data_IF_127108549030
#
_entry.id   IF_127108549030
#
_cell.length_a   1.000
_cell.length_b   1.000
_cell.length_c   1.000
_cell.angle_alpha   90.00
_cell.angle_beta   90.00
_cell.angle_gamma   90.00
#
_symmetry.space_group_name_H-M   'P 1'
#
loop_
_entity.id
_entity.type
_entity.pdbx_description
1 polymer ?
#
# COMPACT_ATOMS: atom_id res chain seq x y z
N UNK A 1 -34.19 -22.35 3.83
CA UNK A 1 -33.46 -23.51 4.04
C UNK A 1 -32.29 -23.41 3.03
N UNK A 2 -30.93 -22.06 3.38
CA UNK A 2 -30.21 -22.22 2.17
C UNK A 2 -29.18 -22.52 2.86
N UNK A 3 -29.07 -23.71 2.43
CA UNK A 3 -27.03 -24.46 3.45
C UNK A 3 -26.00 -24.03 3.25
N UNK A 4 -25.57 -23.76 4.31
CA UNK A 4 -24.68 -22.88 4.65
C UNK A 4 -23.17 -24.03 4.03
N UNK A 5 -22.81 -23.60 3.10
CA UNK A 5 -21.28 -24.23 3.05
C UNK A 5 -20.01 -23.21 3.28
N UNK A 6 -19.59 -23.89 4.33
CA UNK A 6 -18.45 -23.88 4.96
C UNK A 6 -17.71 -24.05 4.25
N UNK A 7 -16.57 -23.55 3.48
CA UNK A 7 -15.36 -23.93 2.62
C UNK A 7 -14.05 -23.84 3.47
N UNK A 8 -13.81 -25.09 4.32
CA UNK A 8 -12.65 -25.38 4.63
C UNK A 8 -12.26 -26.46 3.99
N UNK A 9 -10.99 -25.35 2.95
CA UNK A 9 -10.06 -25.95 2.44
C UNK A 9 -8.84 -25.18 2.60
N UNK A 10 -7.98 -25.87 3.34
CA UNK A 10 -6.56 -25.83 4.05
C UNK A 10 -6.07 -27.03 4.32
N UNK A 11 -5.35 -27.45 3.31
CA UNK A 11 -4.79 -28.78 3.38
C UNK A 11 -3.92 -29.60 2.14
N UNK A 12 -2.80 -29.94 2.24
CA UNK A 12 -2.16 -30.37 1.80
C UNK A 12 -1.63 -29.31 0.26
N UNK A 13 -0.61 -28.30 0.40
CA UNK A 13 0.24 -28.07 -0.13
C UNK A 13 1.23 -29.62 -0.17
N UNK A 14 1.54 -30.61 -1.28
CA UNK A 14 2.51 -31.21 -1.72
C UNK A 14 3.70 -30.69 -2.15
N UNK A 15 5.58 -31.47 -1.46
CA UNK A 15 6.27 -31.16 -1.95
C UNK A 15 6.35 -32.05 -2.67
N UNK A 16 6.02 -31.66 -4.26
CA UNK A 16 6.94 -32.27 -5.13
C UNK A 16 8.05 -31.82 -5.63
N UNK A 17 9.05 -33.12 -5.33
CA UNK A 17 10.20 -33.20 -5.71
C UNK A 17 10.25 -33.86 -7.23
N UNK A 18 10.97 -32.57 -8.27
CA UNK A 18 11.69 -32.92 -9.06
C UNK A 18 12.63 -33.68 -10.00
N UNK A 19 12.06 -34.77 -9.77
CA UNK A 19 13.01 -35.64 -10.58
C UNK A 19 13.26 -35.60 -12.11
N UNK A 20 14.48 -35.01 -12.76
CA UNK A 20 14.71 -34.74 -13.76
C UNK A 20 14.47 -35.23 -14.79
N UNK A 21 13.84 -34.91 -15.70
CA UNK A 21 13.66 -36.09 -17.15
C UNK A 21 14.05 -35.28 -18.60
N UNK A 22 15.28 -35.41 -18.72
CA UNK A 22 16.16 -34.54 -20.00
C UNK A 22 15.02 -35.23 -21.33
N UNK A 23 14.06 -34.19 -21.87
CA UNK A 23 13.59 -34.64 -23.20
C UNK A 23 14.03 -33.51 -24.42
N UNK A 24 15.10 -34.16 -25.04
CA UNK A 24 15.44 -33.11 -26.60
C UNK A 24 14.48 -32.91 -27.65
N UNK A 25 14.22 -31.74 -28.12
CA UNK A 25 13.38 -31.80 -29.35
C UNK A 25 13.14 -30.69 -29.36
N UNK A 26 13.38 -29.93 -30.35
CA UNK A 26 12.95 -28.94 -31.43
C UNK A 26 12.30 -27.46 -31.08
N UNK A 27 13.51 -26.72 -31.69
CA UNK A 27 13.24 -24.95 -31.45
C UNK A 27 11.95 -24.96 -32.44
N UNK A 28 10.88 -24.23 -32.09
CA UNK A 28 9.68 -23.62 -32.50
C UNK A 28 9.52 -22.42 -32.11
N UNK A 29 10.41 -21.27 -32.99
CA UNK A 29 10.01 -20.19 -32.22
C UNK A 29 8.33 -19.63 -31.76
N UNK A 30 8.45 -19.24 -30.75
CA UNK A 30 7.17 -18.99 -30.38
C UNK A 30 6.59 -17.98 -30.77
N UNK A 31 4.84 -17.94 -31.42
CA UNK A 31 4.80 -16.56 -32.04
C UNK A 31 4.87 -15.21 -31.22
N UNK A 32 5.36 -14.36 -31.74
CA UNK A 32 5.10 -13.35 -30.77
C UNK A 32 3.91 -12.61 -30.69
N UNK A 33 3.27 -13.09 -29.29
CA UNK A 33 2.11 -12.67 -28.95
C UNK A 33 1.60 -10.93 -28.90
N UNK A 34 0.82 -10.15 -29.30
CA UNK A 34 0.32 -9.24 -29.20
C UNK A 34 0.62 -8.67 -27.99
N UNK A 35 0.94 -7.33 -27.59
CA UNK A 35 1.37 -6.45 -26.57
C UNK A 35 0.01 -6.66 -25.73
N UNK A 36 -0.35 -7.09 -24.97
CA UNK A 36 -1.64 -6.60 -24.06
C UNK A 36 -1.81 -5.20 -24.05
N UNK A 37 -2.17 -4.25 -24.01
CA UNK A 37 -2.26 -2.49 -23.50
C UNK A 37 -1.87 -2.79 -22.05
N UNK A 38 -1.66 -2.14 -21.39
CA UNK A 38 -0.89 -1.60 -20.29
C UNK A 38 -2.20 -1.13 -19.54
N UNK A 39 -2.78 -1.41 -18.28
CA UNK A 39 -3.99 -0.38 -17.89
C UNK A 39 -3.01 0.61 -16.92
N UNK A 40 -3.44 2.19 -17.40
CA UNK A 40 -2.50 2.89 -16.40
C UNK A 40 -3.82 4.01 -16.22
N UNK A 41 -4.38 3.01 -14.96
CA UNK A 41 -5.84 3.89 -14.36
C UNK A 41 -5.66 5.08 -13.27
N UNK A 42 -6.47 5.91 -13.94
CA UNK A 42 -6.10 7.01 -13.19
C UNK A 42 -6.72 7.05 -11.54
N UNK A 43 -5.51 7.55 -10.85
CA UNK A 43 -6.11 7.64 -9.53
C UNK A 43 -7.45 8.76 -9.29
N UNK A 44 -8.13 8.25 -8.76
CA UNK A 44 -9.28 9.34 -8.38
C UNK A 44 -9.03 10.12 -7.49
N UNK A 45 -8.99 11.61 -8.42
CA UNK A 45 -8.73 12.87 -7.74
C UNK A 45 -10.44 12.85 -6.95
N UNK A 46 -9.98 13.20 -5.40
CA UNK A 46 -10.30 13.64 -4.25
C UNK A 46 -11.37 14.40 -5.24
N UNK A 47 -12.80 14.98 -4.38
CA UNK A 47 -13.60 16.03 -4.62
C UNK A 47 -13.15 16.73 -3.54
N UNK A 48 -12.50 17.87 -3.55
CA UNK A 48 -12.05 19.63 -3.12
C UNK A 48 -10.98 19.12 -2.62
N UNK A 49 -9.91 18.02 -2.36
CA UNK A 49 -8.80 18.04 -1.61
C UNK A 49 -7.44 18.05 -2.87
N UNK A 50 -7.48 17.95 -3.85
CA UNK A 50 -6.18 17.75 -4.49
C UNK A 50 -5.37 19.03 -4.68
N UNK A 51 -4.74 19.56 -3.53
CA UNK A 51 -3.54 20.71 -3.50
C UNK A 51 -2.81 20.44 -4.79
N UNK A 52 -2.70 21.16 -5.76
CA UNK A 52 -1.44 20.61 -6.68
C UNK A 52 -0.09 20.56 -6.43
N UNK A 53 0.64 19.34 -6.82
CA UNK A 53 1.67 19.10 -6.60
C UNK A 53 3.12 20.11 -5.97
N UNK A 54 2.58 21.34 -7.06
CA UNK A 54 3.03 22.87 -6.96
C UNK A 54 2.99 22.94 -5.39
N UNK A 55 1.86 23.13 -5.33
CA UNK A 55 1.47 24.11 -4.35
C UNK A 55 1.72 23.51 -2.90
N UNK A 56 1.60 21.43 -2.95
CA UNK A 56 2.26 20.91 -1.92
C UNK A 56 3.53 21.50 -1.51
N UNK A 57 4.63 21.30 -2.79
CA UNK A 57 5.78 21.45 -2.90
C UNK A 57 6.57 22.67 -2.30
N UNK A 58 5.52 23.87 -2.24
CA UNK A 58 5.95 25.01 -1.71
C UNK A 58 5.45 24.88 -0.38
N UNK A 59 4.68 24.59 0.02
CA UNK A 59 4.11 24.35 1.26
C UNK A 59 5.17 23.97 1.87
N UNK A 60 5.99 22.63 1.32
CA UNK A 60 6.75 21.51 2.58
C UNK A 60 7.81 22.99 2.69
N UNK A 61 8.47 23.27 1.57
CA UNK A 61 9.37 24.27 1.67
C UNK A 61 9.56 25.37 2.12
N UNK A 62 8.62 25.73 2.38
CA UNK A 62 7.73 26.76 3.76
C UNK A 62 7.90 26.50 4.61
N UNK A 63 7.09 25.48 5.32
CA UNK A 63 7.40 24.90 6.52
C UNK A 63 8.85 24.88 7.02
N UNK A 64 9.88 24.41 5.78
CA UNK A 64 11.03 23.61 6.29
C UNK A 64 11.96 25.14 6.41
N UNK A 65 11.59 25.94 5.80
CA UNK A 65 11.91 27.83 6.37
C UNK A 65 11.86 27.63 7.50
N UNK A 66 10.05 28.01 7.51
CA UNK A 66 9.88 28.29 8.70
C UNK A 66 10.56 27.55 10.07
N UNK A 67 10.91 26.34 10.00
CA UNK A 67 11.24 25.40 10.94
C UNK A 67 13.34 25.77 11.32
N UNK A 68 13.16 26.62 10.37
CA UNK A 68 14.96 27.15 10.85
C UNK A 68 14.73 28.32 11.22
N UNK A 69 13.90 29.35 10.98
CA UNK A 69 13.24 30.29 11.49
C UNK A 69 13.24 30.61 12.96
N UNK A 70 12.33 29.22 13.68
CA UNK A 70 11.99 29.49 14.73
C UNK A 70 12.73 29.56 15.83
N UNK A 71 12.22 30.45 16.66
CA UNK A 71 13.22 30.40 18.01
C UNK A 71 13.06 29.52 18.76
N UNK A 72 11.83 29.42 19.03
CA UNK A 72 11.70 28.10 19.94
C UNK A 72 11.82 26.51 19.52
N UNK A 73 11.86 25.66 20.63
CA UNK A 73 11.85 24.33 19.90
C UNK A 73 10.98 23.31 19.76
N UNK A 74 9.94 24.10 20.33
CA UNK A 74 8.16 23.54 20.02
C UNK A 74 7.85 23.69 18.51
N UNK A 75 8.23 25.12 17.83
CA UNK A 75 8.01 25.68 16.50
C UNK A 75 8.86 24.57 15.60
N UNK A 76 10.23 24.53 15.81
CA UNK A 76 11.06 23.67 15.24
C UNK A 76 11.16 22.48 15.15
N UNK A 77 10.38 22.07 16.05
CA UNK A 77 9.70 20.35 15.77
C UNK A 77 8.22 20.57 14.84
N UNK A 78 7.88 21.69 15.50
CA UNK A 78 5.98 21.19 14.89
C UNK A 78 6.77 21.47 13.20
N UNK A 79 7.00 22.36 12.71
CA UNK A 79 7.26 22.56 11.49
C UNK A 79 7.78 21.20 10.34
N UNK A 80 9.01 20.85 11.60
CA UNK A 80 9.32 19.91 10.82
C UNK A 80 8.83 18.74 10.54
N UNK A 81 7.76 18.14 11.81
CA UNK A 81 7.21 17.35 11.57
C UNK A 81 6.06 17.52 10.69
N UNK A 82 5.38 18.58 10.59
CA UNK A 82 4.41 18.75 9.78
C UNK A 82 4.65 19.07 7.81
N UNK A 83 6.28 19.15 7.67
CA UNK A 83 6.64 19.23 6.74
C UNK A 83 6.83 17.60 6.17
N UNK A 84 7.43 16.55 7.05
CA UNK A 84 7.27 15.57 6.86
C UNK A 84 6.17 14.52 6.82
N UNK A 85 5.61 14.78 7.07
CA UNK A 85 3.37 14.30 6.88
C UNK A 85 3.15 15.13 6.21
N UNK A 86 3.45 16.30 5.54
CA UNK A 86 2.79 16.41 3.91
C UNK A 86 3.74 15.44 2.91
N UNK A 87 5.06 15.58 2.94
CA UNK A 87 5.73 14.72 1.68
C UNK A 87 4.63 13.19 1.69
N UNK A 88 5.11 12.56 3.43
CA UNK A 88 4.65 11.25 3.38
C UNK A 88 3.25 11.20 3.13
N UNK A 89 1.89 11.74 3.44
CA UNK A 89 0.91 11.99 2.93
C UNK A 89 0.46 12.11 1.61
N UNK A 90 1.52 13.20 0.87
CA UNK A 90 0.57 13.55 -0.46
C UNK A 90 1.71 13.24 -1.60
N UNK A 91 2.74 13.32 -1.33
CA UNK A 91 4.03 13.21 -2.25
C UNK A 91 4.25 11.11 -2.02
N UNK A 92 4.16 10.48 -1.61
CA UNK A 92 5.05 9.31 -0.97
C UNK A 92 3.37 8.00 -1.29
N UNK A 93 1.99 8.87 -0.44
CA UNK A 93 0.71 8.04 -0.91
C UNK A 93 0.08 7.40 -1.98
N UNK A 94 0.37 8.10 -2.85
CA UNK A 94 0.59 7.83 -4.13
C UNK A 94 0.67 6.65 -5.07
N UNK A 95 2.09 7.10 -4.46
CA UNK A 95 3.03 5.75 -4.75
C UNK A 95 2.87 4.38 -4.27
N UNK A 96 2.81 4.69 -2.60
CA UNK A 96 1.77 4.11 -1.88
C UNK A 96 0.85 3.23 -2.28
N UNK A 97 -0.31 4.01 -2.79
CA UNK A 97 -1.64 3.17 -3.22
C UNK A 97 -0.70 2.28 -4.54
N UNK A 98 -0.46 2.75 -5.29
CA UNK A 98 -0.17 1.60 -6.48
C UNK A 98 0.75 0.47 -6.48
N UNK A 99 1.50 0.84 -5.15
CA UNK A 99 2.03 -0.37 -4.70
C UNK A 99 1.18 -1.68 -4.04
N UNK A 100 0.10 -0.96 -3.02
CA UNK A 100 -1.17 -1.86 -2.26
C UNK A 100 -2.03 -2.64 -3.91
N UNK A 101 -2.08 -2.01 -4.75
CA UNK A 101 -3.00 -2.28 -6.24
C UNK A 101 -1.59 -2.79 -6.65
N UNK A 102 -0.41 -3.06 -6.32
CA UNK A 102 0.15 -3.86 -7.60
C UNK A 102 0.51 -3.57 -8.62
N UNK A 103 0.51 -2.59 -9.20
CA UNK A 103 0.75 -1.56 -10.23
C UNK A 103 2.19 -0.55 -10.16
N UNK A 104 3.03 -1.06 -9.18
CA UNK A 104 4.20 -0.36 -9.03
C UNK A 104 4.81 -0.47 -10.44
N UNK A 105 5.01 0.43 -11.48
CA UNK A 105 5.96 0.98 -12.00
C UNK A 105 7.28 0.85 -11.05
N UNK A 106 8.69 0.51 -12.32
CA UNK A 106 10.32 0.45 -11.83
C UNK A 106 10.34 2.19 -11.20
N UNK A 107 9.74 2.89 -12.00
CA UNK A 107 10.04 4.45 -11.88
C UNK A 107 9.56 4.83 -10.45
N UNK A 108 8.17 4.33 -9.76
CA UNK A 108 7.36 4.63 -8.67
C UNK A 108 8.45 4.92 -7.43
N UNK A 109 8.96 3.10 -7.66
CA UNK A 109 10.26 2.84 -6.59
C UNK A 109 11.22 4.05 -6.63
N UNK A 110 11.66 4.62 -8.04
CA UNK A 110 12.81 5.31 -7.54
C UNK A 110 12.65 6.65 -7.34
N UNK A 111 11.10 6.79 -7.52
CA UNK A 111 10.45 8.41 -7.10
C UNK A 111 10.35 8.46 -5.22
N UNK A 112 10.11 7.21 -5.00
CA UNK A 112 9.60 7.04 -3.35
C UNK A 112 10.77 7.32 -2.63
N UNK A 113 11.77 6.87 -2.99
CA UNK A 113 13.26 6.59 -1.97
C UNK A 113 13.86 7.72 -1.79
N UNK A 114 14.01 9.34 -2.82
CA UNK A 114 14.43 10.77 -2.15
C UNK A 114 13.75 11.16 -1.35
N UNK A 115 12.07 10.85 -1.79
CA UNK A 115 10.91 11.87 -1.27
C UNK A 115 11.00 11.07 0.75
N UNK A 116 11.27 9.88 0.37
CA UNK A 116 11.56 9.06 2.11
C UNK A 116 12.45 9.46 2.77
N UNK A 117 14.10 9.76 1.66
CA UNK A 117 14.86 10.64 2.33
C UNK A 117 15.01 11.81 3.05
N UNK A 118 14.22 12.37 2.17
CA UNK A 118 13.89 14.05 2.62
C UNK A 118 12.78 14.00 4.07
N UNK A 119 11.80 13.37 3.99
CA UNK A 119 10.89 13.34 5.42
C UNK A 119 11.72 12.66 6.39
N UNK A 120 13.15 11.85 5.97
CA UNK A 120 13.67 11.08 7.17
C UNK A 120 14.87 12.12 7.84
N UNK A 121 15.23 13.15 6.70
CA UNK A 121 16.25 14.04 7.11
C UNK A 121 15.53 15.36 7.83
N UNK A 122 13.93 15.63 8.01
CA UNK A 122 13.17 16.55 8.92
C UNK A 122 13.04 15.62 10.02
N UNK A 123 12.68 14.51 10.29
CA UNK A 123 12.44 13.42 11.37
C UNK A 123 13.55 13.52 12.06
N UNK A 124 15.03 12.94 11.28
CA UNK A 124 15.88 13.20 12.32
C UNK A 124 16.31 14.32 13.02
N UNK A 125 16.32 15.44 12.17
CA UNK A 125 16.43 16.54 12.91
C UNK A 125 15.65 17.18 14.46
N UNK A 126 14.12 16.83 13.65
CA UNK A 126 12.75 17.12 15.29
C UNK A 126 13.23 15.92 16.20
N UNK A 127 14.04 14.59 15.78
CA UNK A 127 14.29 13.90 17.22
C UNK A 127 14.91 14.45 17.69
N UNK A 128 16.29 14.80 17.54
CA UNK A 128 17.24 15.56 18.33
C UNK A 128 17.04 16.84 18.63
N UNK A 129 16.04 17.36 18.29
CA UNK A 129 15.48 18.45 18.98
C UNK A 129 14.50 18.07 20.25
N UNK A 130 13.63 17.16 20.24
CA UNK A 130 12.92 16.65 21.28
C UNK A 130 13.78 15.95 22.27
N UNK A 131 15.20 15.09 22.07
CA UNK A 131 15.45 14.56 22.66
C UNK A 131 16.50 15.77 23.84
N UNK A 132 16.82 16.77 23.03
CA UNK A 132 17.39 18.15 23.64
C UNK A 132 16.45 19.03 24.89
N UNK A 133 15.13 18.67 24.56
CA UNK A 133 13.99 18.94 25.55
C UNK A 133 14.35 18.34 26.77
N UNK A 134 14.49 18.81 27.86
CA UNK A 134 14.96 17.94 29.27
C UNK A 134 13.65 17.85 29.82
N UNK A 135 13.06 16.69 30.93
CA UNK A 135 12.22 16.53 31.65
C UNK A 135 11.56 17.41 32.25
N UNK A 136 12.36 18.47 31.85
CA UNK A 136 12.08 19.95 33.37
C UNK A 136 11.08 20.80 32.65
N UNK A 137 11.08 20.63 31.52
CA UNK A 137 10.23 21.88 30.99
C UNK A 137 9.07 22.23 31.32
N UNK A 138 8.58 23.41 32.19
CA UNK A 138 7.27 23.47 32.59
C UNK A 138 6.37 23.40 31.66
N UNK A 139 6.60 23.70 30.07
CA UNK A 139 5.33 23.38 29.32
C UNK A 139 5.57 22.15 27.96
N UNK A 140 6.51 21.64 29.08
CA UNK A 140 6.21 19.68 28.06
C UNK A 140 4.72 19.10 27.84
N UNK A 141 4.00 19.88 27.50
CA UNK A 141 2.83 19.23 27.32
C UNK A 141 2.52 18.73 26.03
N UNK A 142 3.27 19.41 25.22
CA UNK A 142 3.93 19.75 23.74
C UNK A 142 4.42 18.34 23.28
N UNK A 143 5.56 18.09 24.20
CA UNK A 143 6.57 17.36 24.02
C UNK A 143 5.76 15.64 23.75
N UNK A 144 5.56 14.83 24.50
CA UNK A 144 4.64 13.54 24.21
C UNK A 144 3.94 13.32 22.86
N UNK A 145 2.77 14.19 22.71
CA UNK A 145 2.08 13.83 21.42
C UNK A 145 3.19 14.60 19.93
N UNK A 146 4.36 15.57 20.44
CA UNK A 146 5.19 15.41 18.92
C UNK A 146 5.93 13.96 19.38
N UNK A 147 6.87 13.50 20.17
CA UNK A 147 7.37 12.29 20.59
C UNK A 147 6.86 11.14 19.72
N UNK A 148 5.18 11.02 19.90
CA UNK A 148 4.28 10.32 19.46
C UNK A 148 4.24 10.11 17.62
N UNK A 149 3.60 11.61 17.32
CA UNK A 149 3.83 12.19 16.01
C UNK A 149 5.01 11.81 15.45
N UNK A 150 6.06 12.07 15.85
CA UNK A 150 7.61 11.67 15.41
C UNK A 150 7.61 9.86 15.35
N UNK A 151 7.72 9.27 16.18
CA UNK A 151 7.78 7.62 16.11
C UNK A 151 6.64 7.19 15.06
N UNK A 152 5.54 7.63 14.73
CA UNK A 152 4.38 7.23 13.77
C UNK A 152 5.55 7.15 12.46
N UNK A 153 5.33 8.71 12.15
CA UNK A 153 5.60 8.82 10.84
C UNK A 153 7.29 8.55 10.61
N UNK A 154 8.13 8.79 11.40
CA UNK A 154 9.86 7.75 11.35
C UNK A 154 9.16 6.27 10.99
N UNK A 155 8.38 5.56 11.36
CA UNK A 155 8.38 4.14 11.46
C UNK A 155 7.24 4.00 10.04
N UNK A 156 7.10 4.80 9.70
CA UNK A 156 6.09 4.92 8.18
C UNK A 156 6.96 5.01 7.30
N UNK A 157 7.75 6.03 7.35
CA UNK A 157 8.82 6.52 6.28
C UNK A 157 10.19 5.80 6.19
N UNK A 158 10.65 4.72 7.17
CA UNK A 158 11.77 3.75 6.83
C UNK A 158 10.84 2.69 6.45
N UNK A 159 9.30 2.17 6.95
CA UNK A 159 8.58 1.84 6.10
C UNK A 159 8.69 1.75 4.86
N UNK A 160 8.25 2.77 4.29
CA UNK A 160 8.21 3.00 2.79
C UNK A 160 9.76 2.82 2.31
N UNK A 161 10.83 3.56 2.97
CA UNK A 161 11.90 3.22 2.21
C UNK A 161 12.24 1.80 1.72
N UNK A 162 12.61 1.12 2.83
CA UNK A 162 12.74 -0.72 2.94
C UNK A 162 12.15 -1.03 2.38
N UNK A 163 10.96 -0.95 1.58
CA UNK A 163 9.81 -1.47 0.30
C UNK A 163 10.43 -1.06 -0.99
N UNK A 164 11.08 0.27 -1.03
CA UNK A 164 11.60 0.80 -2.18
C UNK A 164 13.01 0.14 -2.40
N UNK A 165 13.79 -0.72 -1.50
CA UNK A 165 14.86 -1.11 -1.55
C UNK A 165 14.79 -2.65 -1.50
N UNK A 166 15.03 -3.63 -2.84
CA UNK A 166 15.46 -4.75 -2.89
C UNK A 166 16.45 -5.22 -2.53
N UNK A 167 17.30 -4.85 -1.97
CA UNK A 167 18.64 -5.32 -1.37
C UNK A 167 18.06 -6.42 -0.53
N UNK A 168 18.86 -7.60 -1.11
CA UNK A 168 18.71 -9.54 -0.23
C UNK A 168 20.07 -9.47 0.96
N UNK A 169 20.81 -8.33 0.99
CA UNK A 169 21.39 -8.22 2.21
C UNK A 169 20.88 -9.00 3.30
N UNK A 170 22.08 -9.05 4.13
CA UNK A 170 21.46 -9.14 5.57
C UNK A 170 21.59 -8.69 6.45
N UNK A 171 21.95 -7.45 6.46
CA UNK A 171 21.86 -6.09 6.88
C UNK A 171 20.72 -5.59 6.48
N UNK A 172 19.88 -5.68 5.17
CA UNK A 172 18.72 -5.22 4.48
C UNK A 172 17.62 -5.76 5.29
N UNK A 173 17.78 -6.85 5.03
CA UNK A 173 16.66 -8.31 5.89
C UNK A 173 16.62 -8.00 7.48
N UNK A 174 17.52 -8.03 8.30
CA UNK A 174 17.53 -7.29 10.00
C UNK A 174 17.42 -5.71 10.10
N UNK A 175 17.59 -5.15 8.93
CA UNK A 175 16.74 -3.73 9.28
C UNK A 175 15.29 -3.51 8.92
N UNK A 176 14.75 -4.44 7.78
CA UNK A 176 13.43 -4.89 8.20
C UNK A 176 13.02 -5.73 9.08
N UNK A 177 13.03 -6.33 9.68
CA UNK A 177 13.31 -7.12 11.10
C UNK A 177 13.15 -6.22 12.16
N UNK A 178 14.09 -5.12 12.34
CA UNK A 178 13.88 -4.03 12.89
C UNK A 178 12.60 -2.89 12.65
N UNK A 179 12.82 -2.80 11.50
CA UNK A 179 10.63 -1.82 11.10
C UNK A 179 10.21 -2.72 11.42
N UNK A 180 9.93 -3.64 11.56
CA UNK A 180 8.64 -4.68 11.63
C UNK A 180 8.03 -4.73 12.96
N UNK A 181 9.45 -4.85 13.98
CA UNK A 181 9.03 -4.74 15.08
C UNK A 181 8.74 -3.16 15.85
N UNK A 182 8.59 -2.75 15.48
CA UNK A 182 8.54 -1.46 15.36
C UNK A 182 6.58 -0.65 14.77
N UNK A 183 6.78 -1.40 13.99
CA UNK A 183 5.61 -1.39 13.08
C UNK A 183 4.14 -2.00 14.44
N UNK A 184 4.87 -3.42 15.02
CA UNK A 184 3.59 -3.95 15.52
C UNK A 184 3.22 -3.02 16.99
N UNK A 185 4.31 -2.04 17.63
CA UNK A 185 3.29 -0.85 18.39
C UNK A 185 2.81 -0.21 17.70
N UNK A 186 2.49 -0.09 15.90
CA UNK A 186 1.33 0.77 15.38
C UNK A 186 0.12 0.02 15.36
N UNK A 187 0.23 -1.19 15.56
CA UNK A 187 -0.50 -2.16 15.21
C UNK A 187 -1.71 -1.74 16.32
N UNK A 188 -1.23 -1.36 17.68
CA UNK A 188 -1.99 -1.59 19.08
C UNK A 188 -2.69 0.32 18.75
N UNK A 189 -2.23 1.13 17.78
CA UNK A 189 -2.42 2.14 17.57
C UNK A 189 -4.07 2.70 17.93
N UNK A 190 -4.75 3.69 18.39
CA UNK A 190 -6.05 3.73 18.51
C UNK A 190 -6.58 4.44 17.22
N UNK A 191 -6.12 5.05 16.40
CA UNK A 191 -6.55 5.52 14.75
C UNK A 191 -6.35 4.07 13.78
N UNK A 192 -7.36 4.13 13.57
CA UNK A 192 -7.33 2.48 12.33
C UNK A 192 -6.74 2.73 10.74
N UNK A 193 -6.51 4.30 10.57
CA UNK A 193 -5.68 4.54 9.82
C UNK A 193 -4.10 4.26 9.57
N UNK A 194 -3.45 4.52 10.95
CA UNK A 194 -2.18 4.28 11.49
C UNK A 194 -2.20 2.49 11.26
N UNK A 195 -3.38 1.86 12.06
CA UNK A 195 -3.14 0.48 11.96
C UNK A 195 -3.16 -0.32 10.43
N UNK A 196 -3.74 0.54 9.45
CA UNK A 196 -3.60 -0.12 7.90
C UNK A 196 -2.52 0.25 7.54
N UNK A 197 -1.90 1.45 7.77
CA UNK A 197 -0.83 1.71 7.39
C UNK A 197 0.41 0.36 7.19
N UNK A 198 0.37 0.22 9.06
CA UNK A 198 1.45 -0.21 9.82
C UNK A 198 1.05 -1.82 9.64
N UNK A 199 -0.05 -2.40 9.29
CA UNK A 199 -0.28 -3.78 8.72
C UNK A 199 -0.10 -3.64 7.04
N UNK A 200 -0.23 -3.21 6.47
CA UNK A 200 0.29 -3.26 5.08
C UNK A 200 1.84 -3.46 4.84
N UNK A 201 2.23 -2.25 5.73
CA UNK A 201 4.04 -2.01 5.37
C UNK A 201 4.69 -3.61 5.95
N UNK A 202 3.80 -4.10 7.82
CA UNK A 202 4.43 -5.37 8.08
C UNK A 202 4.45 -6.56 6.86
N UNK A 203 3.29 -6.27 6.38
CA UNK A 203 2.92 -7.48 5.29
C UNK A 203 4.17 -7.76 4.55
N UNK A 204 4.22 -6.81 4.13
CA UNK A 204 5.30 -6.28 2.60
C UNK A 204 6.93 -6.36 2.79
N UNK A 205 6.72 -6.07 4.28
CA UNK A 205 8.27 -5.89 4.93
C UNK A 205 9.14 -7.44 5.15
N UNK A 206 7.44 -8.75 5.02
CA UNK A 206 7.99 -10.07 5.54
C UNK A 206 8.81 -10.41 4.23
N UNK A 207 9.66 -11.33 4.57
CA UNK A 207 10.11 -12.36 4.06
C UNK A 207 9.23 -13.60 3.37
N UNK A 208 8.94 -13.95 2.38
CA UNK A 208 7.85 -15.26 2.00
C UNK A 208 8.57 -16.47 2.33
N UNK A 209 10.04 -16.31 2.68
CA UNK A 209 10.90 -17.48 2.62
C UNK A 209 10.66 -17.82 4.51
N UNK A 210 10.21 -16.89 5.07
CA UNK A 210 10.53 -16.62 6.62
C UNK A 210 9.40 -17.38 7.55
N UNK A 211 7.89 -16.55 6.54
CA UNK A 211 6.33 -17.36 7.69
C UNK A 211 5.69 -16.96 6.34
N UNK A 212 5.27 -18.13 4.91
CA UNK A 212 4.30 -17.90 3.67
C UNK A 212 3.29 -17.28 4.48
N UNK A 213 2.87 -18.29 5.69
CA UNK A 213 1.27 -18.21 6.21
C UNK A 213 1.12 -17.08 6.60
N UNK A 214 2.16 -16.56 7.54
CA UNK A 214 1.61 -15.11 8.63
C UNK A 214 0.97 -13.80 8.19
N UNK A 215 1.69 -13.42 7.17
CA UNK A 215 0.58 -12.64 6.40
C UNK A 215 -0.55 -12.79 6.11
N UNK A 216 -1.25 -13.90 5.61
CA UNK A 216 -2.30 -14.18 5.59
C UNK A 216 -2.97 -14.18 6.95
N UNK A 217 -2.76 -14.50 7.91
CA UNK A 217 -3.14 -14.84 9.39
C UNK A 217 -3.52 -12.70 10.25
N UNK A 218 -3.17 -12.25 9.56
CA UNK A 218 -2.95 -10.61 10.06
C UNK A 218 -4.06 -10.31 9.19
N UNK A 219 -4.12 -10.38 8.05
CA UNK A 219 -5.69 -9.53 7.07
C UNK A 219 -6.46 -10.09 7.56
N UNK A 220 -7.55 -9.23 7.86
CA UNK A 220 -9.07 -9.16 7.81
C UNK A 220 -9.73 -10.31 6.48
N UNK A 221 -10.41 -11.21 7.28
CA UNK A 221 -11.52 -11.92 6.05
C UNK A 221 -11.78 -11.15 5.22
N UNK A 222 -11.79 -11.70 3.80
CA UNK A 222 -11.98 -10.78 2.68
C UNK A 222 -13.68 -10.31 2.59
N UNK A 223 -14.34 -11.03 3.12
CA UNK A 223 -15.95 -10.95 3.29
C UNK A 223 -16.42 -10.86 4.43
N UNK A 224 -15.93 -10.40 5.39
CA UNK A 224 -16.06 -9.86 6.55
C UNK A 224 -16.47 -8.43 6.59
N UNK A 225 -17.94 -8.40 7.28
CA UNK A 225 -18.75 -7.27 7.27
C UNK A 225 -17.73 -6.27 8.51
N UNK A 226 -17.66 -5.10 7.55
CA UNK A 226 -17.09 -3.88 8.11
C UNK A 226 -17.58 -3.34 9.00
N UNK A 227 -18.17 -3.49 10.00
CA UNK A 227 -18.94 -3.26 11.42
C UNK A 227 -17.76 -2.27 12.38
N UNK A 228 -16.79 -2.76 11.94
CA UNK A 228 -15.61 -1.93 12.67
C UNK A 228 -13.80 -1.19 11.95
N UNK A 229 -14.59 -1.81 10.39
CA UNK A 229 -13.54 -0.84 9.38
C UNK A 229 -13.37 -0.09 8.75
N UNK A 230 -12.77 0.88 9.12
CA UNK A 230 -12.95 2.47 8.11
C UNK A 230 -12.36 2.47 7.37
N UNK A 231 -13.65 2.21 6.08
CA UNK A 231 -13.46 2.47 4.36
C UNK A 231 -12.46 3.82 4.31
N UNK A 232 -11.78 3.66 3.02
CA UNK A 232 -11.52 2.59 2.25
C UNK A 232 -10.28 1.74 2.90
N UNK A 233 -9.95 1.43 3.90
CA UNK A 233 -8.61 1.39 4.27
C UNK A 233 -8.72 -0.43 4.10
N UNK A 234 -9.52 -0.69 5.00
CA UNK A 234 -10.31 -2.52 4.60
C UNK A 234 -10.44 -2.75 3.74
N UNK A 235 -10.55 -1.84 2.91
CA UNK A 235 -10.79 -2.91 1.64
C UNK A 235 -9.25 -3.63 0.67
N UNK A 236 -8.46 -2.19 0.74
CA UNK A 236 -7.29 -2.60 0.77
C UNK A 236 -6.09 -3.97 1.22
N UNK A 237 -6.69 -3.99 2.53
CA UNK A 237 -6.39 -5.06 3.39
C UNK A 237 -6.53 -6.15 2.92
N UNK A 238 -8.46 -6.29 2.47
CA UNK A 238 -8.87 -7.57 1.69
C UNK A 238 -8.08 -7.70 0.21
N UNK A 239 -8.07 -6.71 -0.29
CA UNK A 239 -7.73 -6.78 -1.52
C UNK A 239 -6.11 -7.30 -1.75
N UNK A 240 -5.03 -6.44 -0.50
CA UNK A 240 -4.07 -7.57 -0.17
C UNK A 240 -3.74 -8.94 -0.10
N UNK A 241 -5.15 -9.70 0.36
CA UNK A 241 -5.28 -10.51 1.36
C UNK A 241 -5.81 -11.91 -0.05
N UNK A 242 -6.21 -10.90 -1.13
CA UNK A 242 -6.94 -12.06 -2.47
C UNK A 242 -5.25 -11.77 -3.23
N UNK A 243 -4.43 -11.16 -3.68
CA UNK A 243 -3.35 -11.30 -4.23
C UNK A 243 -2.21 -11.64 -3.23
N UNK A 244 -2.15 -12.37 -1.61
CA UNK A 244 -1.44 -13.09 -1.30
C UNK A 244 -1.86 -14.75 -1.53
N UNK A 245 -3.36 -14.63 -1.39
CA UNK A 245 -4.16 -15.83 -1.89
C UNK A 245 -3.72 -16.55 -3.13
N UNK A 246 -3.60 -15.70 -3.91
CA UNK A 246 -3.19 -15.71 -5.48
C UNK A 246 -1.62 -16.05 -5.87
N UNK A 247 -0.67 -15.67 -5.16
CA UNK A 247 0.77 -15.51 -4.74
C UNK A 247 0.71 -17.30 -4.17
N UNK A 248 0.12 -18.03 -3.30
CA UNK A 248 0.55 -18.93 -3.11
C UNK A 248 -0.29 -19.54 -3.73
N UNK A 249 -0.30 -19.89 -4.96
CA UNK A 249 -1.09 -21.11 -5.95
C UNK A 249 -2.28 -20.50 -6.11
N UNK A 250 -3.41 -20.50 -5.02
CA UNK A 250 -5.14 -20.30 -5.11
C UNK A 250 -5.37 -19.42 -6.12
N UNK A 251 -5.33 -19.05 -7.10
CA UNK A 251 -5.75 -18.16 -7.99
C UNK A 251 -7.12 -18.22 -8.32
N UNK A 252 -7.77 -19.42 -8.48
CA UNK A 252 -9.27 -19.58 -8.54
C UNK A 252 -10.39 -19.30 -7.05
N UNK A 253 -9.54 -19.43 -6.13
CA UNK A 253 -10.09 -18.88 -5.04
C UNK A 253 -9.94 -17.34 -4.75
N UNK A 254 -9.17 -17.12 -5.11
CA UNK A 254 -8.44 -15.54 -4.92
C UNK A 254 -9.82 -14.73 -6.12
N UNK A 255 -10.00 -14.82 -7.06
CA UNK A 255 -10.59 -14.17 -7.97
C UNK A 255 -12.08 -14.97 -7.46
N UNK A 256 -12.38 -16.09 -6.96
CA UNK A 256 -13.60 -15.95 -6.99
C UNK A 256 -14.10 -15.04 -5.51
N UNK A 257 -13.22 -14.91 -4.37
CA UNK A 257 -13.64 -13.81 -3.66
C UNK A 257 -13.70 -12.43 -4.01
N UNK A 258 -13.01 -12.40 -4.80
CA UNK A 258 -12.40 -10.79 -5.74
C UNK A 258 -13.79 -10.41 -6.39
N UNK A 259 -14.40 -11.23 -6.95
CA UNK A 259 -15.97 -11.10 -7.61
C UNK A 259 -17.02 -10.63 -6.56
N UNK A 260 -16.64 -11.27 -5.32
CA UNK A 260 -17.87 -11.60 -4.13
C UNK A 260 -17.25 -10.00 -3.53
N UNK A 261 -16.24 -9.62 -3.74
CA UNK A 261 -15.98 -8.47 -2.88
C UNK A 261 -16.47 -7.48 -3.87
N UNK A 262 -15.98 -7.30 -4.99
CA UNK A 262 -16.37 -6.54 -6.16
C UNK A 262 -18.49 -6.22 -6.08
N UNK A 263 -19.17 -6.92 -5.85
CA UNK A 263 -20.50 -7.15 -5.26
C UNK A 263 -20.99 -6.27 -4.05
N UNK A 264 -20.17 -7.12 -2.94
CA UNK A 264 -20.22 -6.31 -2.07
C UNK A 264 -19.74 -4.81 -1.71
N UNK A 265 -18.79 -4.20 -2.84
CA UNK A 265 -18.73 -2.65 -2.74
C UNK A 265 -19.89 -2.17 -3.17
N UNK A 266 -20.98 -2.29 -3.29
CA UNK A 266 -22.65 -1.94 -3.24
C UNK A 266 -22.96 -1.54 -1.90
N UNK A 267 -22.75 -2.51 -1.04
CA UNK A 267 -23.43 -2.32 0.07
C UNK A 267 -22.34 -1.58 1.25
N UNK A 268 -20.89 -1.41 0.73
CA UNK A 268 -20.05 -0.70 1.55
C UNK A 268 -19.85 0.87 0.95
N UNK A 269 -19.93 1.28 -0.35
CA UNK A 269 -19.80 2.52 -0.37
C UNK A 269 -20.78 2.72 -0.74
N UNK A 270 -21.30 4.56 -0.98
CA UNK A 270 -22.02 5.24 -1.39
C UNK A 270 -22.09 6.27 -2.69
N UNK A 271 -22.86 6.37 -3.62
CA UNK A 271 -22.32 7.74 -5.20
C UNK A 271 -21.41 6.48 -5.67
N UNK A 272 -20.33 7.98 -6.08
CA UNK A 272 -19.62 7.52 -6.93
C UNK A 272 -18.66 6.97 -6.57
N UNK A 273 -18.05 6.77 -4.93
CA UNK A 273 -16.74 6.15 -4.37
C UNK A 273 -17.24 4.32 -4.71
N UNK A 274 -18.73 3.64 -4.48
CA UNK A 274 -19.17 2.51 -5.09
C UNK A 274 -18.39 2.24 -6.01
N UNK A 275 -18.82 3.01 -7.55
CA UNK A 275 -18.29 2.09 -8.31
C UNK A 275 -16.81 2.51 -8.62
N UNK A 276 -15.94 3.42 -8.16
CA UNK A 276 -14.43 3.43 -7.45
C UNK A 276 -14.01 2.27 -6.90
N UNK A 277 -14.84 1.94 -5.81
CA UNK A 277 -14.20 0.77 -5.16
C UNK A 277 -14.37 -0.51 -5.93
N UNK A 278 -14.98 -0.52 -6.96
CA UNK A 278 -15.49 -1.88 -7.27
C UNK A 278 -14.66 -2.52 -8.59
N UNK A 279 -14.14 -0.96 -9.33
CA UNK A 279 -13.40 -0.62 -10.20
C UNK A 279 -11.69 -1.18 -9.57
N UNK A 280 -11.48 -0.84 -8.71
CA UNK A 280 -10.20 -0.74 -7.73
C UNK A 280 -10.01 -2.38 -7.38
N UNK A 281 -11.00 -3.03 -7.11
CA UNK A 281 -11.64 -4.72 -7.10
C UNK A 281 -11.37 -5.37 -8.25
N UNK A 282 -11.76 -5.01 -8.99
CA UNK A 282 -11.52 -5.34 -10.86
C UNK A 282 -10.35 -5.57 -11.17
N UNK A 283 -9.27 -3.91 -11.13
CA UNK A 283 -8.04 -3.88 -11.33
C UNK A 283 -7.56 -5.39 -10.83
N UNK A 284 -7.59 -5.35 -9.42
CA UNK A 284 -6.65 -6.23 -8.44
C UNK A 284 -7.10 -8.08 -9.52
N UNK A 285 -8.35 -8.13 -9.68
CA UNK A 285 -8.87 -9.44 -10.19
C UNK A 285 -8.04 -9.36 -11.29
N UNK A 286 -8.00 -8.45 -12.76
CA UNK A 286 -7.03 -8.27 -13.53
C UNK A 286 -5.77 -9.01 -13.95
N UNK A 287 -4.81 -8.19 -12.71
CA UNK A 287 -3.36 -8.60 -12.20
C UNK A 287 -3.43 -9.91 -12.19
N UNK A 288 -4.54 -10.63 -11.20
CA UNK A 288 -4.52 -11.89 -10.48
C UNK A 288 -4.67 -12.93 -11.60
N UNK A 289 -5.89 -12.73 -12.53
CA UNK A 289 -5.86 -13.40 -13.65
C UNK A 289 -4.60 -13.38 -14.51
N UNK A 290 -3.45 -12.29 -14.74
CA UNK A 290 -2.75 -12.24 -15.72
C UNK A 290 -1.28 -12.72 -15.11
N UNK A 291 -1.30 -13.17 -13.66
CA UNK A 291 -0.46 -13.68 -12.99
C UNK A 291 -0.71 -15.32 -13.53
N UNK A 292 -2.09 -15.79 -13.41
CA UNK A 292 -2.72 -17.01 -13.48
C UNK A 292 -2.28 -17.59 -14.85
N UNK A 293 -2.74 -16.75 -15.43
CA UNK A 293 -2.33 -17.08 -16.91
C UNK A 293 -0.74 -17.63 -17.36
N UNK A 294 -0.21 -16.25 -17.14
CA UNK A 294 1.80 -16.41 -17.19
C UNK A 294 1.87 -18.48 -16.16
N UNK A 295 1.17 -18.25 -14.89
CA UNK A 295 1.94 -19.31 -14.39
C UNK A 295 1.25 -20.72 -15.13
N UNK A 296 0.11 -20.37 -15.73
CA UNK A 296 -0.54 -21.84 -16.55
C UNK A 296 0.10 -22.20 -17.84
N UNK A 297 0.58 -20.97 -18.69
CA UNK A 297 1.72 -21.17 -19.62
C UNK A 297 3.14 -21.62 -19.43
N UNK A 298 3.59 -21.24 -18.44
CA UNK A 298 4.98 -21.69 -17.57
C UNK A 298 4.76 -23.41 -17.12
N UNK A 299 3.76 -23.64 -16.79
CA UNK A 299 3.78 -25.28 -16.58
C UNK A 299 2.82 -26.19 -17.42
N UNK A 300 3.05 -25.21 -18.35
CA UNK A 300 2.76 -25.94 -19.84
C UNK A 300 1.05 -26.82 -19.83
N UNK A 301 -0.04 -25.94 -19.06
CA UNK A 301 -1.54 -26.45 -19.24
C UNK A 301 -1.79 -26.13 -20.23
N UNK A 302 -3.01 -26.61 -20.36
CA UNK A 302 -4.06 -26.75 -21.51
C UNK A 302 -4.22 -25.22 -22.11
N UNK A 303 -3.98 -24.91 -23.67
CA UNK A 303 -3.97 -23.53 -24.01
C UNK A 303 -5.62 -22.84 -23.90
N UNK A 304 -6.41 -24.03 -23.57
CA UNK A 304 -7.73 -23.45 -23.43
C UNK A 304 -8.41 -22.64 -21.67
N UNK A 305 -7.30 -23.26 -20.88
CA UNK A 305 -7.60 -22.46 -19.75
C UNK A 305 -6.42 -20.71 -20.05
N UNK A 306 -5.54 -21.01 -19.78
CA UNK A 306 -4.77 -19.44 -20.53
C UNK A 306 -6.00 -18.53 -21.60
N UNK A 307 -6.44 -19.05 -22.40
CA UNK A 307 -7.41 -18.64 -23.17
C UNK A 307 -8.91 -18.14 -22.36
N UNK A 308 -9.33 -18.73 -21.51
CA UNK A 308 -9.85 -18.79 -21.12
C UNK A 308 -9.50 -17.23 -19.44
N UNK A 309 -8.80 -17.39 -19.10
CA UNK A 309 -7.85 -16.49 -18.66
C UNK A 309 -8.32 -15.00 -19.13
N UNK A 310 -7.68 -14.85 -20.45
CA UNK A 310 -7.57 -13.59 -21.42
C UNK A 310 -8.72 -13.13 -21.32
N UNK A 311 -9.99 -14.29 -22.00
CA UNK A 311 -11.51 -13.89 -22.47
C UNK A 311 -11.79 -13.17 -20.80
N UNK A 312 -11.57 -13.63 -19.82
CA UNK A 312 -12.19 -12.88 -18.58
C UNK A 312 -11.43 -11.65 -18.52
N UNK A 313 -10.10 -11.59 -18.81
CA UNK A 313 -9.29 -10.23 -18.41
C UNK A 313 -10.17 -9.02 -19.36
N UNK A 314 -10.53 -9.53 -20.81
CA UNK A 314 -10.94 -8.56 -21.73
C UNK A 314 -12.40 -8.23 -21.54
N UNK A 315 -13.05 -9.04 -20.70
CA UNK A 315 -14.78 -9.02 -20.03
C UNK A 315 -14.47 -8.22 -19.06
N UNK A 316 -13.67 -7.71 -17.99
CA UNK A 316 -13.36 -7.23 -16.99
C UNK A 316 -13.22 -5.55 -17.40
N UNK A 317 -11.99 -5.64 -18.54
CA UNK A 317 -11.13 -4.08 -19.00
C UNK A 317 -12.75 -3.62 -19.59
N UNK A 318 -13.29 -4.19 -20.26
CA UNK A 318 -14.74 -3.67 -20.66
C UNK A 318 -15.53 -2.70 -19.70
N UNK A 319 -16.15 -3.96 -19.21
CA UNK A 319 -16.87 -3.57 -18.02
C UNK A 319 -16.51 -2.19 -17.42
N UNK A 320 -15.06 -2.15 -16.46
CA UNK A 320 -14.82 -0.92 -15.59
C UNK A 320 -13.61 0.05 -16.49
N UNK A 321 -13.09 -0.37 -17.09
CA UNK A 321 -11.89 0.32 -18.00
C UNK A 321 -12.21 0.79 -19.30
N UNK A 322 -13.77 1.07 -19.73
CA UNK A 322 -13.39 1.37 -21.13
C UNK A 322 -12.62 2.77 -21.68
N UNK A 323 -11.96 2.04 -22.86
CA UNK A 323 -11.09 3.48 -23.66
C UNK A 323 -11.28 4.38 -23.81
N UNK A 324 -12.56 5.00 -23.81
CA UNK A 324 -13.20 6.49 -23.38
C UNK A 324 -13.63 7.10 -22.45
N UNK A 325 -13.47 6.33 -21.27
CA UNK A 325 -13.72 6.92 -20.15
C UNK A 325 -12.57 7.05 -18.97
N UNK A 326 -12.73 8.16 -18.17
CA UNK A 326 -11.96 8.64 -17.20
C UNK A 326 -12.84 7.00 -15.95
N UNK A 327 -11.42 6.16 -15.68
CA UNK A 327 -12.06 5.31 -15.29
C UNK A 327 -10.87 5.32 -13.49
N UNK A 328 -11.30 6.03 -13.33
CA UNK A 328 -10.33 6.32 -11.41
C UNK A 328 -10.52 4.79 -10.58
N UNK A 329 -9.86 4.44 -9.90
CA UNK A 329 -9.37 3.82 -9.14
C UNK A 329 -9.05 4.10 -7.26
N UNK A 330 -9.33 3.85 -6.31
CA UNK A 330 -9.78 4.34 -4.64
C UNK A 330 -8.10 4.42 -5.32
N UNK A 331 -8.19 5.40 -3.75
CA UNK A 331 -6.49 5.77 -3.35
C UNK A 331 -6.91 5.94 -1.76
N UNK A 332 -5.56 4.94 -1.73
CA UNK A 332 -5.46 4.63 -0.31
C UNK A 332 -4.86 6.17 0.43
N UNK A 333 -6.04 7.03 0.58
CA UNK A 333 -6.01 7.94 0.87
C UNK A 333 -6.16 7.91 2.56
N UNK A 334 -5.20 8.93 2.90
CA UNK A 334 -5.82 9.00 4.57
C UNK A 334 -4.98 7.94 5.54
N UNK A 335 -4.59 6.89 4.84
CA UNK A 335 -3.84 5.79 5.73
C UNK A 335 -2.27 6.71 6.66
N UNK A 336 -2.46 7.50 5.39
CA UNK A 336 -1.21 8.10 6.55
C UNK A 336 -1.97 9.67 7.42
N UNK A 337 -2.90 9.72 8.25
CA UNK A 337 -3.42 10.52 9.06
C UNK A 337 -2.05 11.87 9.33
N UNK A 338 -3.10 13.47 9.10
CA UNK A 338 -2.03 14.31 9.97
C UNK A 338 -2.49 14.39 11.28
N UNK A 339 -1.13 14.15 11.91
CA UNK A 339 -0.59 13.96 13.29
C UNK A 339 -0.27 15.36 13.52
N UNK A 340 0.44 16.09 12.51
CA UNK A 340 0.62 17.84 13.12
C UNK A 340 -0.63 18.39 12.20
N UNK A 341 -1.18 18.93 12.85
CA UNK A 341 -1.86 20.43 12.46
C UNK A 341 -0.63 21.35 11.63
N UNK A 342 -1.06 21.46 10.39
CA UNK A 342 -0.06 22.25 9.27
C UNK A 342 -0.79 23.38 9.48
N UNK A 343 0.55 24.50 10.20
CA UNK A 343 0.35 25.89 10.45
C UNK A 343 -0.20 26.62 9.49
N UNK A 344 -1.05 27.73 9.28
CA UNK A 344 -0.83 28.44 8.10
C UNK A 344 -0.07 29.52 7.63
N UNK A 345 0.54 29.17 6.31
CA UNK A 345 1.47 29.99 6.44
C UNK A 345 1.09 31.51 6.07
N UNK A 346 0.42 32.04 5.94
CA UNK A 346 0.03 33.21 6.03
C UNK A 346 0.53 33.81 7.60
N UNK A 347 0.20 32.77 8.41
CA UNK A 347 0.40 32.86 9.69
C UNK A 347 1.84 33.48 10.22
N UNK A 348 2.24 34.88 10.25
CA UNK A 348 3.72 34.85 10.48
C UNK A 348 4.05 34.76 12.24
N UNK A 349 4.89 33.54 12.31
CA UNK A 349 5.49 33.33 13.80
C UNK A 349 5.47 34.70 14.54
N UNK A 350 5.00 34.71 15.77
CA UNK A 350 4.95 36.16 16.88
C UNK A 350 6.34 35.81 16.99
N UNK A 351 7.53 37.64 17.15
CA UNK A 351 8.57 37.56 16.98
C UNK A 351 8.85 36.72 18.69
#
# INVERSE_FOLDING_TARGET
MLALILVTCLGAAATARTTGRSRPGQDAEPPTAPATPTISPSLEAANGDVLEADVVGARIRRLAELAEQAADANSQVTFRLAAANLILRHQIEPALTQFALGILPDDATRQMSPLCQAAMDLLSTAGKLLDSVGPDVEDGQWVEPARRAWRTLRVVAEGVLALSNSDPSDAAIQRRRSIRSELAILLEHPDDRIKAVATLLDIRLRSPIEDPQGPLRRLPLALDPLLSDPLPHGLFLRLERCRLVAESGAHAAAIAVLVQLEERCHDWFDGARREVAARTTALVRIQVLETWAAALASDGAAASEVQWCRAQIDAVRRTHFPPDADAPVLRFRHVIPLLVEVPDPAVTPAP
#
